data_IF_251802437716
#
_entry.id   IF_251802437716
#
_cell.length_a   1.000
_cell.length_b   1.000
_cell.length_c   1.000
_cell.angle_alpha   90.00
_cell.angle_beta   90.00
_cell.angle_gamma   90.00
#
_symmetry.space_group_name_H-M   'P 1'
#
loop_
_entity.id
_entity.type
_entity.pdbx_description
1 polymer ?
#
# COMPACT_ATOMS: atom_id res chain seq x y z
N UNK A 1 3.16 18.99 -8.28
CA UNK A 1 3.99 17.94 -8.70
C UNK A 1 4.33 17.00 -7.16
N UNK A 2 4.42 15.78 -7.41
CA UNK A 2 4.61 14.79 -6.33
C UNK A 2 5.83 14.48 -7.42
N UNK A 3 6.30 14.11 -5.79
CA UNK A 3 8.03 13.50 -5.82
C UNK A 3 7.46 12.47 -5.64
N UNK A 4 6.47 11.21 -5.64
CA UNK A 4 5.95 9.82 -5.34
C UNK A 4 6.32 9.23 -6.19
N UNK A 5 7.01 7.71 -5.66
CA UNK A 5 7.03 6.48 -7.01
C UNK A 5 6.08 5.93 -6.90
N UNK A 6 5.80 5.60 -7.97
CA UNK A 6 4.40 4.51 -7.95
C UNK A 6 5.37 3.24 -9.16
N UNK A 7 5.95 2.05 -8.05
CA UNK A 7 6.01 0.79 -9.09
C UNK A 7 5.23 -0.36 -9.09
N UNK A 8 5.26 -1.09 -9.81
CA UNK A 8 4.65 -2.80 -9.86
C UNK A 8 5.84 -3.43 -9.66
N UNK A 9 5.38 -4.70 -9.06
CA UNK A 9 6.09 -5.85 -9.06
C UNK A 9 5.53 -7.02 -9.88
N UNK A 10 5.84 -7.76 -10.68
CA UNK A 10 5.23 -8.89 -10.81
C UNK A 10 5.92 -10.08 -10.41
N UNK A 11 5.17 -11.18 -9.91
CA UNK A 11 5.87 -12.30 -9.47
C UNK A 11 5.61 -12.95 -10.38
N UNK A 12 4.74 -13.15 -11.61
CA UNK A 12 4.60 -14.54 -12.85
C UNK A 12 5.41 -13.50 -13.77
N UNK A 13 5.47 -14.43 -14.55
CA UNK A 13 6.34 -13.79 -16.38
C UNK A 13 5.65 -12.98 -17.03
N UNK A 14 3.87 -13.16 -17.13
CA UNK A 14 3.24 -12.53 -17.88
C UNK A 14 2.13 -10.79 -17.01
N UNK A 15 2.92 -11.07 -15.75
CA UNK A 15 2.13 -9.74 -15.05
C UNK A 15 1.24 -9.76 -14.70
N UNK A 16 -0.07 -10.58 -14.60
CA UNK A 16 -1.32 -10.63 -15.29
C UNK A 16 -2.24 -10.94 -13.91
N UNK A 17 -0.84 -11.83 -12.62
CA UNK A 17 -2.19 -12.29 -11.50
C UNK A 17 -1.60 -11.41 -10.31
N UNK A 18 -0.35 -12.28 -10.08
CA UNK A 18 -0.10 -11.49 -8.63
C UNK A 18 0.76 -10.25 -8.79
N UNK A 19 0.88 -9.46 -8.49
CA UNK A 19 1.91 -7.99 -8.44
C UNK A 19 2.07 -7.41 -6.81
N UNK A 20 2.33 -6.65 -6.77
CA UNK A 20 3.00 -5.62 -5.44
C UNK A 20 2.74 -4.40 -6.21
N UNK A 21 2.52 -3.17 -5.65
CA UNK A 21 2.35 -1.79 -5.49
C UNK A 21 3.11 -1.76 -4.80
N UNK A 22 3.77 -0.15 -5.44
CA UNK A 22 4.56 0.17 -4.17
C UNK A 22 4.21 1.73 -4.68
N UNK A 23 3.62 2.55 -3.67
CA UNK A 23 3.69 4.17 -3.67
C UNK A 23 4.29 4.61 -2.17
N UNK A 24 5.26 5.52 -2.79
CA UNK A 24 6.00 6.14 -1.45
C UNK A 24 6.46 7.85 -1.76
N UNK A 25 6.28 8.78 -1.02
CA UNK A 25 6.55 10.04 -1.60
C UNK A 25 7.41 10.65 -0.40
N UNK A 26 8.46 9.88 0.16
CA UNK A 26 9.33 10.29 1.35
C UNK A 26 8.72 10.47 2.57
N UNK A 27 7.36 10.55 3.04
CA UNK A 27 6.76 11.00 4.05
C UNK A 27 5.98 9.49 4.52
N UNK A 28 5.51 8.97 3.47
CA UNK A 28 4.54 7.48 3.42
C UNK A 28 4.79 6.84 2.22
N UNK A 29 4.91 5.66 2.43
CA UNK A 29 5.02 4.26 1.78
C UNK A 29 3.84 3.53 2.23
N UNK A 30 3.31 2.87 0.89
CA UNK A 30 2.01 1.90 0.97
C UNK A 30 2.43 0.75 0.07
N UNK A 31 2.33 -0.24 0.46
CA UNK A 31 1.95 -1.38 0.01
C UNK A 31 0.97 -1.92 -0.50
N UNK A 32 0.73 -2.22 -1.27
CA UNK A 32 -0.63 -3.62 -1.71
C UNK A 32 -0.25 -4.61 -2.49
N UNK A 33 -0.81 -5.63 -2.45
CA UNK A 33 -0.73 -6.68 -3.20
C UNK A 33 -2.34 -7.01 -3.71
N UNK A 34 -1.73 -7.50 -4.87
CA UNK A 34 -3.29 -8.17 -5.24
C UNK A 34 -3.14 -9.19 -6.21
N UNK A 35 -3.69 -11.00 -5.75
CA UNK A 35 -3.65 -11.20 -6.44
C UNK A 35 -4.78 -12.32 -6.78
N UNK A 36 -4.78 -13.29 -7.61
CA UNK A 36 -5.72 -14.43 -7.84
C UNK A 36 -7.02 -13.19 -8.60
N UNK A 37 -6.14 -13.11 -10.20
CA UNK A 37 -6.99 -11.92 -10.85
C UNK A 37 -7.88 -10.82 -9.94
N UNK A 38 -7.24 -9.92 -8.90
CA UNK A 38 -7.54 -9.48 -8.07
C UNK A 38 -8.70 -9.89 -7.19
N UNK A 39 -8.77 -10.61 -6.57
CA UNK A 39 -9.88 -11.21 -5.80
C UNK A 39 -9.21 -11.38 -4.07
N UNK A 40 -7.82 -11.35 -4.12
CA UNK A 40 -7.20 -11.25 -2.75
C UNK A 40 -6.36 -10.41 -2.72
N UNK A 41 -6.52 -9.32 -1.99
CA UNK A 41 -6.04 -7.84 -1.73
C UNK A 41 -5.23 -7.81 -0.29
N UNK A 42 -4.01 -7.42 -0.29
CA UNK A 42 -3.50 -6.86 0.89
C UNK A 42 -2.80 -5.60 0.96
N UNK A 43 -3.08 -5.34 1.81
CA UNK A 43 -2.83 -3.89 2.13
C UNK A 43 -1.58 -3.52 3.56
N UNK A 44 -0.82 -2.99 3.21
CA UNK A 44 0.19 -2.98 4.13
C UNK A 44 -0.81 -1.91 5.38
N UNK A 45 -0.77 -2.06 6.68
CA UNK A 45 -1.33 -1.53 7.50
C UNK A 45 -1.01 -0.50 8.57
N UNK A 46 -1.51 0.41 8.72
CA UNK A 46 -0.80 1.45 10.34
C UNK A 46 -2.04 1.45 11.53
N UNK A 47 -1.70 0.60 12.30
CA UNK A 47 -2.64 0.59 13.81
C UNK A 47 -3.14 2.01 14.13
N UNK A 48 -1.78 2.34 13.88
CA UNK A 48 -2.32 4.38 14.87
C UNK A 48 -3.39 4.57 14.12
N UNK A 49 -3.84 4.41 13.00
CA UNK A 49 -5.47 5.28 12.13
C UNK A 49 -6.37 4.20 11.94
N UNK A 50 -6.15 3.04 13.21
CA UNK A 50 -7.41 2.08 12.87
C UNK A 50 -8.66 2.84 13.26
N UNK A 51 -9.02 3.87 13.89
CA UNK A 51 -9.83 4.50 14.84
C UNK A 51 -10.50 5.06 13.26
N UNK A 52 -9.85 5.41 12.07
CA UNK A 52 -10.28 5.80 10.93
C UNK A 52 -10.89 5.17 10.02
N UNK A 53 -10.93 3.49 10.41
CA UNK A 53 -11.30 3.13 8.87
C UNK A 53 -13.19 3.03 9.01
N UNK A 54 -14.07 3.39 9.77
CA UNK A 54 -14.95 3.89 9.64
C UNK A 54 -15.28 5.47 9.00
N UNK A 55 -14.74 5.88 8.58
CA UNK A 55 -14.69 7.43 7.91
C UNK A 55 -14.24 6.93 6.86
N UNK A 56 -13.71 5.92 5.83
CA UNK A 56 -12.60 5.92 4.49
C UNK A 56 -13.54 6.38 3.87
N UNK A 57 -14.92 5.70 4.01
CA UNK A 57 -16.04 6.01 3.11
C UNK A 57 -16.48 6.94 2.91
N UNK A 58 -16.48 7.82 4.09
CA UNK A 58 -17.49 8.84 4.07
C UNK A 58 -16.55 10.52 4.12
N UNK A 59 -15.09 10.29 4.25
CA UNK A 59 -14.47 11.27 3.79
C UNK A 59 -13.97 11.84 2.95
N UNK A 60 -14.17 13.26 2.90
CA UNK A 60 -13.69 13.64 1.78
C UNK A 60 -12.40 13.84 1.49
N UNK A 61 -11.50 13.23 0.00
CA UNK A 61 -10.53 13.32 -0.28
C UNK A 61 -9.44 14.14 -0.06
N UNK A 62 -10.17 15.52 0.10
CA UNK A 62 -9.12 16.85 1.02
C UNK A 62 -8.76 16.92 2.13
N UNK A 63 -9.21 15.72 2.95
CA UNK A 63 -9.13 15.54 4.58
C UNK A 63 -8.19 15.10 4.81
N UNK A 64 -7.21 15.53 4.86
CA UNK A 64 -5.71 15.23 5.19
C UNK A 64 -5.53 14.56 6.35
N UNK A 65 -6.29 14.62 7.52
CA UNK A 65 -6.31 13.69 8.55
C UNK A 65 -6.53 12.24 8.72
N UNK A 66 -7.28 11.86 7.28
CA UNK A 66 -7.79 10.90 6.92
C UNK A 66 -6.93 10.61 5.67
N UNK A 67 -6.41 11.29 4.42
CA UNK A 67 -5.89 10.58 3.64
C UNK A 67 -4.42 11.05 3.33
N UNK A 68 -3.68 10.51 2.87
CA UNK A 68 -2.10 10.83 2.47
C UNK A 68 -2.21 11.86 1.11
N UNK A 69 -1.56 12.28 0.48
CA UNK A 69 -0.98 12.75 -0.63
C UNK A 69 -0.61 11.71 -1.82
N UNK A 70 -0.27 10.62 -0.88
CA UNK A 70 -0.17 9.11 -2.20
C UNK A 70 -1.48 8.84 -2.68
N UNK A 71 -1.23 8.44 -4.42
CA UNK A 71 -2.56 7.98 -5.00
C UNK A 71 -2.29 7.12 -5.76
N UNK A 72 -2.64 5.39 -5.89
CA UNK A 72 -2.31 4.37 -6.40
C UNK A 72 -2.96 5.02 -7.83
N UNK A 73 -1.63 4.00 -8.88
CA UNK A 73 -1.77 4.42 -10.36
C UNK A 73 -2.13 5.78 -10.74
N UNK A 74 -1.94 7.06 -9.74
CA UNK A 74 -1.52 8.53 -9.86
C UNK A 74 -3.87 8.78 -9.89
N UNK A 75 -4.46 7.87 -9.44
CA UNK A 75 -5.89 8.28 -9.48
C UNK A 75 -6.74 8.00 -8.23
N UNK A 76 -6.44 7.10 -7.53
CA UNK A 76 -6.99 6.86 -6.38
C UNK A 76 -5.88 7.25 -4.87
N UNK A 77 -6.38 7.85 -3.93
CA UNK A 77 -6.30 8.11 -2.82
C UNK A 77 -5.89 7.66 -2.02
N UNK A 78 -4.85 6.96 -1.31
CA UNK A 78 -4.29 6.28 -0.44
C UNK A 78 -4.64 6.77 1.16
N UNK A 79 -5.89 5.89 1.92
CA UNK A 79 -5.88 6.35 3.46
C UNK A 79 -4.68 6.22 4.15
N UNK A 80 -4.29 6.77 5.51
CA UNK A 80 -3.26 6.58 6.20
C UNK A 80 -3.45 5.25 6.70
N UNK A 81 -4.42 4.70 6.89
CA UNK A 81 -4.45 3.23 7.59
C UNK A 81 -3.69 2.23 6.60
N UNK A 82 -3.77 2.73 5.40
CA UNK A 82 -2.80 1.76 4.20
C UNK A 82 -1.35 2.33 4.39
N UNK A 83 -1.23 3.18 4.84
CA UNK A 83 0.59 4.02 4.79
C UNK A 83 1.30 3.85 6.11
N UNK A 84 2.27 3.69 5.95
CA UNK A 84 3.02 3.69 6.96
C UNK A 84 4.63 4.64 6.80
N UNK A 85 4.77 5.37 8.25
CA UNK A 85 5.50 6.13 7.83
C UNK A 85 7.08 5.63 7.93
N UNK A 86 7.51 4.77 8.43
CA UNK A 86 8.80 4.35 8.59
C UNK A 86 8.76 3.54 7.31
N UNK A 87 9.62 4.55 6.49
CA UNK A 87 10.29 4.29 4.78
C UNK A 87 11.29 3.20 4.68
N UNK A 88 12.27 3.23 5.62
CA UNK A 88 13.08 1.73 5.84
C UNK A 88 12.36 0.82 5.92
N UNK A 89 11.27 0.64 7.12
CA UNK A 89 10.72 -0.81 6.89
C UNK A 89 9.79 -1.01 5.91
N UNK A 90 9.32 -0.27 5.21
CA UNK A 90 8.73 -0.55 3.77
C UNK A 90 9.48 -1.01 3.26
N UNK A 91 10.48 -0.61 2.74
CA UNK A 91 11.74 -0.61 1.62
C UNK A 91 12.29 -2.02 2.13
N UNK A 92 11.93 -2.90 3.29
CA UNK A 92 12.82 -4.15 3.66
C UNK A 92 11.26 -4.72 3.52
N UNK A 93 10.72 -4.30 3.74
CA UNK A 93 8.92 -5.17 3.11
C UNK A 93 9.09 -5.64 2.21
N UNK A 94 9.36 -4.47 0.91
CA UNK A 94 9.62 -4.62 -0.84
C UNK A 94 10.32 -5.82 -0.95
N UNK A 95 11.56 -5.47 -0.40
CA UNK A 95 12.81 -6.02 -0.36
C UNK A 95 12.77 -8.00 -0.18
N UNK A 96 12.11 -8.18 0.64
CA UNK A 96 11.39 -9.48 1.16
C UNK A 96 10.78 -9.91 0.29
N UNK A 97 9.28 -9.33 -0.60
CA UNK A 97 8.84 -10.02 -1.18
C UNK A 97 9.50 -9.77 -2.91
N UNK A 98 10.24 -9.46 -2.80
CA UNK A 98 11.35 -9.66 -3.98
C UNK A 98 12.18 -10.84 -3.90
N UNK A 99 12.87 -11.49 -2.82
CA UNK A 99 13.78 -12.34 -2.61
C UNK A 99 12.66 -13.69 -2.44
N UNK A 100 11.25 -13.59 -1.65
CA UNK A 100 10.78 -14.67 -0.97
C UNK A 100 9.55 -14.86 -2.02
N UNK A 101 8.56 -13.53 -2.28
CA UNK A 101 7.42 -13.79 -2.84
C UNK A 101 6.41 -13.35 -1.75
N UNK A 102 6.60 -13.75 -0.69
CA UNK A 102 5.90 -13.75 0.93
C UNK A 102 5.97 -12.14 1.17
N UNK A 103 4.92 -12.03 2.27
CA UNK A 103 4.63 -11.14 2.91
C UNK A 103 5.94 -10.32 3.81
N UNK A 104 5.75 -9.55 4.13
CA UNK A 104 7.25 -9.53 5.16
C UNK A 104 7.11 -9.27 6.42
N UNK A 105 7.35 -10.28 7.56
CA UNK A 105 6.82 -10.31 9.15
C UNK A 105 7.12 -9.09 9.94
N UNK A 106 7.48 -8.42 9.05
CA UNK A 106 7.76 -6.89 10.68
C UNK A 106 7.18 -5.99 10.08
N UNK A 107 5.98 -5.62 9.76
CA UNK A 107 4.79 -4.94 9.26
C UNK A 107 3.67 -6.18 9.63
N UNK A 108 2.55 -5.08 9.73
CA UNK A 108 0.90 -5.60 9.70
C UNK A 108 0.53 -5.39 7.96
N UNK A 109 -0.59 -6.14 7.90
CA UNK A 109 -0.84 -6.52 6.69
C UNK A 109 -2.53 -6.67 7.14
N UNK A 110 -2.93 -5.97 6.25
CA UNK A 110 -4.72 -6.04 6.50
C UNK A 110 -5.31 -6.69 5.35
N UNK A 111 -5.89 -7.34 5.23
CA UNK A 111 -6.83 -8.46 4.14
C UNK A 111 -7.88 -8.30 3.53
N UNK A 112 -8.05 -7.68 2.36
CA UNK A 112 -9.77 -7.34 1.81
C UNK A 112 -9.57 -8.11 0.30
N UNK A 113 -11.33 -8.56 0.97
CA UNK A 113 -11.45 -9.70 -0.34
C UNK A 113 -12.93 -9.61 -1.27
#
# INVERSE_FOLDING_TARGET
ISDGINIYLYLDPDGEDNWLEVNCDGKWIALGFSGDFGQNNYYSYNPAFADTADQINKAAFEDKSIWTDLESGGQSPIPKIHAITDIELGVKAVEYFIRTGEFYPGIDWLHES
#
